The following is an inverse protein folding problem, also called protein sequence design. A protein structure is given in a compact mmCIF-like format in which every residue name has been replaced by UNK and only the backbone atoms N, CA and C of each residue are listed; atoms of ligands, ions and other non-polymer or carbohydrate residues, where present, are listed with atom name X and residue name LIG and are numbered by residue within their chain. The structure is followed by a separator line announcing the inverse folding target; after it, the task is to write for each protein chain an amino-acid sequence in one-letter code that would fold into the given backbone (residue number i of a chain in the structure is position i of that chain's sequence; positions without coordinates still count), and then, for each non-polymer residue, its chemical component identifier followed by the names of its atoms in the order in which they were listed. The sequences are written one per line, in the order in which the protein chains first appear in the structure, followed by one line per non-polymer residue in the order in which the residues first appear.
data_IF_577967227994
#
_entry.id   IF_577967227994
#
_cell.length_a   1.000
_cell.length_b   1.000
_cell.length_c   1.000
_cell.angle_alpha   90.00
_cell.angle_beta   90.00
_cell.angle_gamma   90.00
#
_symmetry.space_group_name_H-M   'P 1'
#
loop_
_entity.id
_entity.type
_entity.pdbx_description
1 polymer ?
#
# COMPACT_ATOMS: atom_id res chain seq x y z
N UNK A 1 5.48 12.06 -1.71
CA UNK A 1 3.86 12.09 -1.09
C UNK A 1 3.66 11.89 0.23
N UNK A 2 2.88 12.88 1.21
CA UNK A 2 2.89 12.43 2.74
C UNK A 2 2.48 11.18 3.13
N UNK A 3 1.19 10.69 2.65
CA UNK A 3 0.74 9.26 3.01
C UNK A 3 1.87 8.74 2.94
N UNK A 4 2.13 8.50 1.72
CA UNK A 4 3.60 7.04 1.64
C UNK A 4 4.39 7.44 2.53
N UNK A 5 5.08 8.57 2.71
CA UNK A 5 6.04 8.70 4.12
C UNK A 5 5.56 8.57 5.58
N UNK A 6 3.94 8.87 5.98
CA UNK A 6 3.33 8.34 7.18
C UNK A 6 3.60 7.05 7.08
N UNK A 7 2.76 5.94 6.30
CA UNK A 7 2.75 4.72 6.38
C UNK A 7 4.14 4.17 6.53
N UNK A 8 5.27 4.48 5.83
CA UNK A 8 7.08 3.94 6.02
C UNK A 8 7.31 4.22 7.44
N UNK A 9 6.63 5.02 8.00
CA UNK A 9 6.76 5.43 9.08
C UNK A 9 6.23 4.64 10.66
N UNK A 10 5.08 4.48 10.44
CA UNK A 10 3.95 3.70 11.07
C UNK A 10 3.71 2.05 11.11
N UNK A 11 4.00 1.51 9.45
CA UNK A 11 3.29 0.67 9.35
C UNK A 11 4.17 0.19 8.22
N UNK A 12 5.40 -0.35 7.79
CA UNK A 12 6.07 -0.70 6.88
C UNK A 12 5.13 -1.50 5.67
N UNK A 13 4.59 -2.73 6.61
CA UNK A 13 3.86 -3.52 5.29
C UNK A 13 2.47 -2.55 5.34
N UNK A 14 1.36 -2.51 5.24
CA UNK A 14 0.84 -1.25 5.32
C UNK A 14 1.37 -0.25 3.91
N UNK A 15 2.59 0.25 4.29
CA UNK A 15 3.64 1.36 2.74
C UNK A 15 3.52 0.08 1.70
N UNK A 16 4.13 -1.24 2.41
CA UNK A 16 4.52 -2.23 0.85
C UNK A 16 2.98 -2.47 -0.25
N UNK A 17 2.01 -2.45 0.78
CA UNK A 17 0.43 -2.98 0.28
C UNK A 17 0.25 -1.25 -0.47
N UNK A 18 0.35 -0.70 0.02
CA UNK A 18 -0.22 0.48 -0.52
C UNK A 18 0.61 1.10 -1.27
N UNK A 19 1.84 1.09 -1.53
CA UNK A 19 2.74 1.32 -2.91
C UNK A 19 2.07 0.19 -4.17
N UNK A 20 1.84 -1.20 -3.57
CA UNK A 20 1.65 -1.60 -4.74
C UNK A 20 -0.01 -1.59 -5.58
N UNK A 21 -0.79 -0.70 -4.48
CA UNK A 21 -1.61 -0.21 -5.35
C UNK A 21 -1.66 1.31 -5.84
N UNK A 22 -0.77 1.62 -5.58
CA UNK A 22 -0.29 3.05 -6.38
C UNK A 22 0.12 2.88 -7.81
N UNK A 23 1.48 1.55 -8.42
CA UNK A 23 1.63 1.13 -9.34
C UNK A 23 0.50 0.57 -9.91
N UNK A 24 -0.50 -0.16 -9.44
CA UNK A 24 -1.55 -0.35 -10.50
C UNK A 24 -2.61 0.14 -10.79
N UNK A 25 -2.66 1.52 -10.18
CA UNK A 25 -3.32 2.64 -10.04
C UNK A 25 -2.97 3.42 -11.71
N UNK A 26 -1.26 3.50 -11.56
CA UNK A 26 -0.48 3.99 -12.47
C UNK A 26 -0.51 3.16 -13.89
N UNK A 27 -0.99 2.37 -13.74
CA UNK A 27 -0.83 0.76 -14.83
C UNK A 27 -2.54 1.14 -15.36
N UNK A 28 -3.38 1.08 -14.59
CA UNK A 28 -4.80 1.41 -14.68
C UNK A 28 -4.89 2.66 -15.76
N UNK A 29 -4.61 3.80 -15.24
CA UNK A 29 -4.46 4.76 -16.21
C UNK A 29 -3.32 4.93 -17.33
N UNK A 30 -2.68 3.80 -18.06
CA UNK A 30 -1.73 3.48 -19.08
C UNK A 30 -0.12 4.70 -18.54
N UNK A 31 -0.47 4.77 -17.26
CA UNK A 31 1.37 5.86 -16.97
C UNK A 31 0.98 7.68 -17.92
N UNK A 32 -0.11 7.58 -17.90
CA UNK A 32 -0.45 9.08 -18.09
C UNK A 32 -1.01 9.70 -17.13
N UNK A 33 0.45 10.78 -16.91
CA UNK A 33 -0.24 12.09 -15.94
C UNK A 33 -0.82 12.49 -15.65
N UNK A 34 -1.74 12.91 -17.00
CA UNK A 34 -2.55 13.78 -17.41
C UNK A 34 -4.03 13.10 -17.04
N UNK A 35 -4.16 11.67 -16.76
CA UNK A 35 -5.05 10.94 -16.44
C UNK A 35 -5.17 10.78 -15.27
N UNK A 36 -4.37 10.46 -14.65
CA UNK A 36 -4.18 10.96 -12.94
C UNK A 36 -4.84 11.89 -12.15
N UNK A 37 -3.73 13.17 -12.77
CA UNK A 37 -4.01 14.35 -12.30
C UNK A 37 -5.73 14.52 -12.10
N UNK A 38 -6.32 14.31 -13.87
CA UNK A 38 -7.79 14.43 -13.88
C UNK A 38 -8.44 13.58 -12.68
N UNK A 39 -8.23 12.46 -12.47
CA UNK A 39 -9.18 11.35 -11.89
C UNK A 39 -8.59 10.99 -10.64
N UNK A 40 -7.76 11.48 -10.37
CA UNK A 40 -7.16 10.94 -9.07
C UNK A 40 -6.69 12.77 -7.97
N UNK A 41 -5.82 13.18 -8.71
CA UNK A 41 -5.25 14.40 -7.86
C UNK A 41 -6.41 15.41 -7.81
N UNK A 42 -7.02 15.72 -8.59
CA UNK A 42 -8.30 16.62 -8.99
C UNK A 42 -9.31 16.40 -7.66
N UNK A 43 -9.60 15.13 -7.49
CA UNK A 43 -10.42 14.93 -6.72
C UNK A 43 -10.06 14.90 -5.32
N UNK A 44 -9.37 15.45 -4.97
CA UNK A 44 -8.59 16.16 -3.70
C UNK A 44 -9.09 17.17 -3.34
N UNK A 45 -9.65 17.94 -2.29
CA UNK A 45 -9.70 18.94 -1.23
C UNK A 45 -8.30 19.30 -0.89
N UNK A 46 -7.76 20.12 -1.59
CA UNK A 46 -6.16 20.04 -1.30
C UNK A 46 -5.27 21.50 -2.21
N UNK A 47 -4.66 22.44 -1.31
CA UNK A 47 -4.41 23.58 -1.62
C UNK A 47 -3.64 22.93 -3.08
N UNK A 48 -3.20 23.97 -4.36
CA UNK A 48 -2.41 23.28 -5.50
C UNK A 48 -1.17 23.45 -5.23
N UNK A 49 -0.16 23.46 -4.13
CA UNK A 49 1.05 23.45 -4.04
C UNK A 49 1.19 21.87 -3.67
N UNK A 50 0.20 21.22 -3.24
CA UNK A 50 0.12 19.73 -2.40
C UNK A 50 -0.68 19.13 -3.70
N UNK A 51 -1.06 19.45 -4.38
CA UNK A 51 -1.37 18.67 -5.92
C UNK A 51 -0.51 18.73 -6.58
N UNK A 52 0.55 19.92 -6.96
CA UNK A 52 1.90 19.97 -7.32
C UNK A 52 2.49 18.32 -7.32
N UNK A 53 2.84 18.86 -5.67
CA UNK A 53 3.61 18.06 -5.43
C UNK A 53 3.57 16.51 -5.18
N UNK A 54 2.00 16.09 -5.30
CA UNK A 54 1.29 14.99 -5.77
C UNK A 54 2.00 14.36 -7.49
N UNK A 55 1.65 15.39 -8.10
CA UNK A 55 1.85 15.47 -9.45
C UNK A 55 3.09 14.81 -10.03
N UNK A 56 4.02 15.56 -9.18
CA UNK A 56 5.70 15.54 -9.15
C UNK A 56 5.97 14.04 -8.90
N UNK A 57 5.53 14.07 -7.45
CA UNK A 57 5.49 12.22 -6.86
C UNK A 57 5.27 11.07 -8.08
N UNK A 58 3.85 10.77 -9.01
CA UNK A 58 3.29 10.38 -9.42
C UNK A 58 4.23 10.33 -10.89
N UNK A 59 4.59 11.43 -11.54
CA UNK A 59 5.58 11.48 -12.49
C UNK A 59 7.03 10.60 -12.64
N UNK A 60 7.48 10.79 -11.29
CA UNK A 60 8.81 9.58 -10.54
C UNK A 60 8.39 9.02 -10.58
N UNK A 61 7.70 7.66 -10.29
CA UNK A 61 7.17 6.88 -9.95
C UNK A 61 6.97 6.64 -11.34
N UNK A 62 6.50 7.34 -12.41
CA UNK A 62 5.97 6.65 -13.53
C UNK A 62 7.65 6.70 -14.80
N UNK A 63 8.09 7.70 -14.29
CA UNK A 63 9.91 7.75 -14.69
C UNK A 63 10.33 6.38 -14.56
N UNK A 64 10.36 5.88 -12.85
CA UNK A 64 10.72 4.64 -12.36
C UNK A 64 10.57 3.46 -12.59
N UNK A 65 9.30 3.45 -13.46
CA UNK A 65 8.66 2.09 -14.18
C UNK A 65 8.61 2.02 -15.37
N UNK A 66 9.02 2.69 -16.27
CA UNK A 66 9.39 2.94 -17.51
C UNK A 66 10.93 2.61 -17.35
N UNK A 67 12.13 3.14 -16.33
CA UNK A 67 13.18 2.75 -16.31
C UNK A 67 13.67 1.01 -16.03
N UNK A 68 12.87 0.81 -15.24
CA UNK A 68 13.27 -0.44 -15.03
C UNK A 68 11.93 -1.48 -15.79
N UNK A 69 11.24 -1.27 -16.40
CA UNK A 69 10.77 -2.32 -17.51
C UNK A 69 9.81 -3.19 -16.31
N UNK A 70 8.91 -1.95 -15.82
CA UNK A 70 7.88 -2.63 -14.57
C UNK A 70 6.25 -1.70 -15.18
N UNK A 71 6.27 -1.23 -16.48
CA UNK A 71 5.13 -0.97 -17.11
C UNK A 71 3.64 -1.75 -16.83
N UNK A 72 3.54 -3.20 -17.05
CA UNK A 72 3.10 -3.97 -17.41
C UNK A 72 2.77 -4.70 -16.26
N UNK A 73 3.51 -5.03 -15.65
CA UNK A 73 3.89 -6.57 -14.52
C UNK A 73 5.18 -6.03 -13.77
N UNK A 74 4.91 -6.68 -11.82
CA UNK A 74 6.07 -7.00 -11.15
C UNK A 74 6.16 -5.46 -10.61
N UNK A 75 7.20 -5.23 -9.59
CA UNK A 75 7.22 -3.84 -8.91
C UNK A 75 8.60 -3.24 -9.01
N UNK A 76 8.55 -1.93 -8.65
CA UNK A 76 9.41 -1.27 -8.59
C UNK A 76 10.33 -1.75 -7.24
N UNK A 77 11.58 -1.36 -7.72
CA UNK A 77 12.63 -1.71 -7.07
C UNK A 77 12.98 -1.22 -5.69
N UNK A 78 12.32 0.31 -5.41
CA UNK A 78 12.13 0.39 -4.27
C UNK A 78 11.06 -0.45 -3.30
N UNK A 79 10.58 -0.77 -4.16
CA UNK A 79 9.27 -1.48 -3.21
C UNK A 79 10.04 -3.10 -3.00
N UNK A 80 10.44 -3.57 -3.67
CA UNK A 80 11.70 -5.06 -3.44
C UNK A 80 12.32 -4.65 -2.59
N UNK A 81 12.90 -4.07 -2.26
CA UNK A 81 14.06 -3.25 -1.27
C UNK A 81 13.45 -3.17 0.42
N UNK A 82 12.00 -3.07 0.07
CA UNK A 82 11.04 -3.25 1.50
C UNK A 82 11.11 -4.20 1.75
N UNK A 83 10.91 -5.21 0.74
CA UNK A 83 10.26 -6.66 0.53
C UNK A 83 11.62 -7.34 1.26
N UNK A 84 12.58 -7.22 0.69
CA UNK A 84 14.02 -7.76 1.03
C UNK A 84 14.57 -7.42 2.51
N UNK A 85 14.30 -6.48 3.17
CA UNK A 85 14.64 -5.84 4.21
C UNK A 85 13.75 -6.44 5.35
N UNK A 86 12.31 -6.56 4.87
CA UNK A 86 11.44 -7.47 5.77
C UNK A 86 11.81 -8.59 5.65
N UNK A 87 12.51 -9.39 4.74
CA UNK A 87 12.83 -10.81 4.98
C UNK A 87 13.88 -11.00 5.58
N UNK A 88 14.68 -10.30 5.50
CA UNK A 88 15.96 -10.18 6.42
C UNK A 88 15.77 -10.03 7.61
N UNK A 89 14.95 -9.08 8.59
CA UNK A 89 14.24 -9.30 9.49
C UNK A 89 13.11 -10.35 10.25
N UNK A 90 12.60 -10.94 8.92
CA UNK A 90 12.18 -12.19 9.03
C UNK A 90 13.02 -13.15 10.01
N UNK A 91 13.89 -13.60 8.95
CA UNK A 91 14.81 -14.24 9.20
C UNK A 91 15.78 -14.46 10.55
N UNK A 92 15.64 -13.23 11.15
CA UNK A 92 16.79 -12.72 12.05
C UNK A 92 15.59 -13.02 13.23
N UNK A 93 14.50 -12.72 12.96
CA UNK A 93 13.53 -13.12 14.21
C UNK A 93 13.16 -14.58 14.30
N UNK A 94 13.11 -15.54 13.08
CA UNK A 94 12.93 -16.73 13.21
C UNK A 94 14.41 -17.59 14.32
N UNK A 95 15.72 -16.75 13.99
CA UNK A 95 16.59 -17.35 14.48
C UNK A 95 16.77 -16.70 16.41
N UNK A 96 16.05 -15.77 16.29
CA UNK A 96 15.99 -14.78 17.72
C UNK A 96 15.35 -15.90 18.98
N UNK A 97 16.26 -16.49 20.16
CA UNK A 97 15.47 -16.87 21.05
C UNK A 97 14.79 -15.92 22.41
N UNK A 98 14.30 -14.68 21.58
CA UNK A 98 14.09 -13.50 22.56
C UNK A 98 12.67 -13.31 22.21
N UNK A 99 12.31 -13.94 20.47
CA UNK A 99 10.74 -13.69 20.02
C UNK A 99 10.13 -15.29 19.70
N UNK A 100 9.94 -16.17 20.97
CA UNK A 100 9.74 -17.77 20.54
C UNK A 100 8.20 -17.65 19.67
N UNK A 101 7.71 -16.51 19.94
CA UNK A 101 6.49 -16.49 19.60
C UNK A 101 6.39 -16.32 18.12
N UNK A 102 6.96 -15.30 17.59
CA UNK A 102 7.31 -15.47 16.41
C UNK A 102 7.31 -16.69 15.46
N UNK A 103 8.57 -17.54 16.00
CA UNK A 103 8.56 -18.62 15.47
C UNK A 103 7.62 -19.84 15.46
N UNK A 104 6.74 -19.75 16.29
CA UNK A 104 5.90 -20.39 16.45
C UNK A 104 4.51 -20.32 15.78
N UNK A 105 4.49 -18.59 15.82
CA UNK A 105 3.22 -18.48 14.91
C UNK A 105 3.75 -18.58 13.57
N UNK A 106 5.05 -18.38 12.89
CA UNK A 106 5.10 -19.03 11.67
C UNK A 106 5.03 -20.32 11.13
N UNK A 107 6.10 -20.74 11.82
CA UNK A 107 5.56 -22.23 11.39
C UNK A 107 3.98 -23.19 11.89
N UNK A 108 3.39 -22.31 12.69
CA UNK A 108 1.94 -23.02 12.22
C UNK A 108 1.33 -22.07 10.88
N UNK A 109 1.82 -21.00 10.58
CA UNK A 109 1.21 -20.50 9.19
C UNK A 109 1.75 -21.19 8.05
N UNK A 110 2.92 -21.84 8.13
CA UNK A 110 3.99 -22.46 7.24
C UNK A 110 3.29 -23.33 6.60
N UNK A 111 2.11 -24.27 6.54
CA UNK A 111 1.08 -24.98 5.47
C UNK A 111 0.76 -24.24 4.76
N UNK A 112 0.01 -23.09 5.68
CA UNK A 112 -0.82 -22.30 4.28
C UNK A 112 -0.14 -21.63 3.34
N UNK A 113 0.80 -20.83 3.51
CA UNK A 113 2.25 -20.43 2.67
C UNK A 113 1.87 -21.23 1.16
N UNK A 114 2.40 -22.61 1.70
CA UNK A 114 2.66 -23.65 0.79
C UNK A 114 2.01 -23.77 0.28
N UNK A 115 0.52 -24.28 0.85
CA UNK A 115 -0.47 -23.69 0.11
C UNK A 115 -1.26 -23.18 -0.95
N UNK A 116 -0.69 -21.75 -0.59
CA UNK A 116 -1.51 -21.19 -1.48
C UNK A 116 -0.08 -20.63 -2.17
N UNK A 117 1.14 -20.96 -2.02
CA UNK A 117 2.18 -21.12 -3.59
C UNK A 117 1.97 -21.91 -4.34
N UNK A 118 1.87 -23.03 -4.17
CA UNK A 118 0.78 -24.37 -5.02
C UNK A 118 -0.39 -23.64 -5.72
N UNK A 119 -1.14 -23.02 -5.20
CA UNK A 119 -2.05 -22.35 -6.24
C UNK A 119 -1.97 -21.30 -7.10
N UNK A 120 -1.18 -20.43 -7.00
CA UNK A 120 -0.65 -19.27 -7.46
C UNK A 120 0.46 -19.62 -8.64
N UNK A 121 1.02 -20.57 -8.43
CA UNK A 121 2.21 -21.68 -9.61
C UNK A 121 3.01 -20.74 -9.26
N UNK A 122 3.67 -20.04 -8.19
CA UNK A 122 4.60 -19.02 -7.94
C UNK A 122 5.91 -19.89 -7.20
N UNK A 123 6.33 -21.02 -7.34
CA UNK A 123 6.56 -21.72 -7.09
C UNK A 123 8.52 -21.67 -6.25
N UNK A 124 8.80 -20.68 -7.03
CA UNK A 124 10.46 -19.83 -6.59
C UNK A 124 9.69 -18.58 -5.58
N UNK A 125 8.57 -18.08 -5.29
CA UNK A 125 8.00 -17.12 -4.48
C UNK A 125 8.34 -17.50 -3.10
N UNK A 126 9.70 -16.54 -2.54
CA UNK A 126 9.57 -16.45 -0.98
C UNK A 126 8.52 -16.63 0.32
N UNK A 127 8.58 -16.76 1.22
CA UNK A 127 7.64 -17.33 2.55
C UNK A 127 7.00 -15.87 2.52
N UNK A 128 7.50 -14.67 2.49
CA UNK A 128 6.98 -13.27 3.05
C UNK A 128 6.38 -12.46 1.97
N UNK A 129 6.73 -13.10 0.40
CA UNK A 129 6.47 -12.29 -0.39
C UNK A 129 5.18 -12.88 -1.06
N UNK A 130 5.18 -14.57 -0.68
CA UNK A 130 3.97 -14.93 -0.76
C UNK A 130 2.54 -14.92 0.55
N UNK A 131 2.93 -14.43 1.23
CA UNK A 131 2.03 -13.60 2.46
C UNK A 131 1.35 -11.94 2.12
N UNK A 132 2.42 -11.56 1.27
CA UNK A 132 2.12 -10.35 1.03
C UNK A 132 0.97 -10.03 -0.33
N UNK A 133 1.66 -11.05 -1.00
CA UNK A 133 0.98 -11.67 -2.71
C UNK A 133 -0.44 -11.54 -2.00
N UNK A 134 -1.19 -12.72 -1.03
CA UNK A 134 -2.39 -12.95 -0.56
C UNK A 134 -3.04 -11.45 0.10
N UNK A 135 -2.36 -11.07 0.66
CA UNK A 135 -3.01 -9.86 1.34
C UNK A 135 -3.49 -8.77 0.41
N UNK A 136 -2.49 -8.71 -0.74
CA UNK A 136 -2.74 -7.69 -1.63
C UNK A 136 -4.24 -8.06 -2.33
N UNK A 137 -4.13 -9.46 -3.07
CA UNK A 137 -4.77 -10.00 -3.48
C UNK A 137 -6.04 -10.01 -2.69
N UNK A 138 -6.34 -10.28 -1.96
CA UNK A 138 -7.74 -10.64 -0.18
C UNK A 138 -8.03 -8.76 -0.79
N UNK A 139 -7.14 -7.85 -0.33
CA UNK A 139 -7.67 -6.45 -0.51
C UNK A 139 -8.69 -6.22 -2.07
N UNK A 140 -8.29 -6.21 -2.59
CA UNK A 140 -7.67 -5.79 -4.33
C UNK A 140 -9.73 -6.96 -4.09
N UNK A 141 -9.64 -8.55 -3.93
CA UNK A 141 -10.90 -8.67 -3.74
C UNK A 141 -11.76 -7.81 -3.24
N UNK A 142 -11.74 -7.60 -2.11
CA UNK A 142 -13.20 -7.06 -0.95
C UNK A 142 -13.18 -5.64 -1.84
N UNK A 143 -12.65 -4.89 -2.18
CA UNK A 143 -12.93 -3.69 -3.28
C UNK A 143 -13.76 -4.43 -4.46
N UNK A 144 -13.47 -5.00 -5.43
CA UNK A 144 -13.98 -5.08 -6.42
C UNK A 144 -15.71 -6.36 -5.80
N UNK A 145 -15.63 -6.83 -5.02
CA UNK A 145 -17.01 -7.01 -4.29
C UNK A 145 -17.59 -5.77 -3.71
N UNK A 146 -16.81 -4.61 -3.49
CA UNK A 146 -17.78 -4.04 -2.98
C UNK A 146 -18.42 -2.69 -3.96
N UNK A 147 -17.72 -3.30 -5.13
CA UNK A 147 -17.90 -2.23 -6.57
C UNK A 147 -19.25 -3.39 -6.98
N UNK A 148 -19.17 -4.51 -6.82
CA UNK A 148 -20.06 -4.89 -7.66
C UNK A 148 -21.58 -5.61 -6.48
N UNK A 149 -22.32 -4.60 -5.68
CA UNK A 149 -23.27 -5.25 -4.69
C UNK A 149 -24.40 -5.17 -5.86
N UNK A 150 -24.48 -6.90 -6.08
CA UNK A 150 -25.45 -7.64 -7.21
C UNK A 150 -26.29 -6.19 -7.95
N UNK A 151 -26.29 -6.62 -9.13
CA UNK A 151 -26.97 -5.59 -10.50
C UNK A 151 -28.22 -5.74 -9.51
N UNK A 152 -28.62 -4.15 -9.76
CA UNK A 152 -30.01 -3.68 -9.33
C UNK A 152 -29.49 -2.03 -9.82
N UNK A 153 -29.79 -1.27 -11.12
CA UNK A 153 -29.99 -0.01 -11.45
C UNK A 153 -28.51 0.65 -11.97
N UNK A 154 -28.97 0.93 -12.90
CA UNK A 154 -27.68 2.10 -13.65
C UNK A 154 -27.59 2.62 -13.51
N UNK A 155 -26.57 3.68 -12.91
CA UNK A 155 -26.01 4.51 -13.28
C UNK A 155 -24.61 4.90 -13.21
N UNK A 156 -23.76 5.07 -14.30
CA UNK A 156 -22.67 5.85 -15.01
C UNK A 156 -21.70 6.51 -13.80
N UNK A 157 -20.84 6.34 -13.06
CA UNK A 157 -19.64 7.00 -12.70
C UNK A 157 -18.67 5.59 -12.35
N UNK A 158 -17.89 6.26 -12.74
CA UNK A 158 -16.17 5.74 -13.16
C UNK A 158 -15.36 5.89 -11.98
N UNK A 159 -15.68 6.12 -10.64
CA UNK A 159 -15.12 6.50 -9.77
C UNK A 159 -14.33 5.11 -9.08
N UNK A 160 -13.19 5.12 -9.21
CA UNK A 160 -12.61 4.43 -8.72
C UNK A 160 -12.44 4.54 -7.01
N UNK A 161 -13.13 3.85 -6.46
CA UNK A 161 -13.01 3.98 -4.79
C UNK A 161 -12.02 3.23 -4.49
N UNK A 162 -11.05 3.77 -4.28
CA UNK A 162 -9.70 3.23 -3.28
C UNK A 162 -10.33 2.46 -1.86
N UNK A 163 -9.41 1.66 -1.36
CA UNK A 163 -10.31 0.93 -0.03
C UNK A 163 -9.43 1.92 0.99
N UNK A 164 -8.50 2.52 1.18
CA UNK A 164 -7.92 3.55 2.08
C UNK A 164 -8.17 4.91 1.08
N UNK A 165 -9.41 4.71 2.06
CA UNK A 165 -10.04 6.34 1.78
C UNK A 165 -9.05 7.55 2.33
N UNK A 166 -8.17 8.04 1.61
CA UNK A 166 -7.06 8.59 1.54
C UNK A 166 -7.75 9.98 2.04
N UNK A 167 -8.79 10.16 1.81
CA UNK A 167 -9.75 11.64 2.24
C UNK A 167 -9.96 11.79 4.08
N UNK A 168 -9.92 10.57 4.42
CA UNK A 168 -10.25 10.86 6.00
C UNK A 168 -8.83 10.73 6.57
N UNK A 169 -7.65 9.79 6.14
CA UNK A 169 -6.89 10.39 6.60
C UNK A 169 -5.82 11.72 6.52
N UNK A 170 -6.06 12.20 5.04
CA UNK A 170 -5.38 13.47 5.54
C UNK A 170 -6.25 14.40 6.37
N UNK A 171 -7.71 14.62 6.63
CA UNK A 171 -8.58 15.31 7.40
C UNK A 171 -8.02 15.16 8.92
N UNK A 172 -7.60 13.82 9.64
CA UNK A 172 -7.55 13.02 10.90
C UNK A 172 -6.13 14.02 11.11
N UNK A 173 -5.06 13.93 10.25
CA UNK A 173 -3.66 14.60 10.55
C UNK A 173 -3.81 15.83 11.06
N UNK A 174 -4.92 16.69 10.38
CA UNK A 174 -5.40 18.37 11.29
C UNK A 174 -5.66 18.28 12.71
N UNK A 175 -6.40 16.88 13.37
CA UNK A 175 -6.87 17.15 14.81
C UNK A 175 -6.36 16.82 15.64
N UNK A 176 -5.00 16.11 15.52
CA UNK A 176 -4.05 15.68 16.89
C UNK A 176 -2.80 16.93 17.07
N UNK A 177 -3.18 17.81 16.40
CA UNK A 177 -2.31 19.36 17.44
C UNK A 177 -3.19 20.05 18.04
N UNK A 178 -3.99 19.42 19.55
CA UNK A 178 -3.73 20.25 20.40
C UNK A 178 -3.94 19.49 21.51
N UNK A 179 -3.44 19.93 22.69
CA UNK A 179 -3.35 19.23 23.91
C UNK A 179 -2.28 18.83 24.64
N UNK A 180 -1.05 19.43 24.76
CA UNK A 180 -0.56 19.43 26.22
C UNK A 180 -0.03 20.39 26.66
N UNK A 181 -1.11 20.75 27.29
CA UNK A 181 -1.29 22.24 28.57
C UNK A 181 -1.12 21.47 29.77
N UNK A 182 0.29 21.01 29.70
CA UNK A 182 0.90 20.62 31.17
C UNK A 182 0.90 22.38 32.23
N UNK A 183 -0.34 22.36 33.10
CA UNK A 183 -0.26 23.48 34.16
C UNK A 183 0.36 22.90 35.34
N UNK A 184 1.71 23.55 35.41
CA UNK A 184 2.84 23.46 36.73
C UNK A 184 1.58 24.21 37.62
N UNK A 185 1.53 24.02 38.90
CA UNK A 185 1.16 23.90 39.89
C UNK A 185 1.76 23.97 41.39
N UNK A 186 2.85 24.86 41.26
CA UNK A 186 3.46 25.12 42.24
C UNK A 186 2.77 25.27 43.49
N UNK A 187 2.90 24.16 44.69
CA UNK A 187 3.11 24.68 45.86
C UNK A 187 3.71 23.83 46.64
#
# INVERSE_FOLDING_TARGET
MIIASQKKKENIAEYLLYMWQIEDIIRAYGLDIDQIQKHIIDSYDLPEEQKKSMRDWYESLIDMMHSEGVEKKGHLQLNKNVLIDLTDLHLRLLKSTREPFYGAAFFKTLPYIVELRAKSGEGKTGELETCFNALYGSIVTAIAEKRNPIRHTESNSTDIDFPFDSRREIQTGKSRRIGTGIKHKMR
#
